data_IF_440593290648
#
_entry.id   IF_440593290648
#
_cell.length_a   1.000
_cell.length_b   1.000
_cell.length_c   1.000
_cell.angle_alpha   90.00
_cell.angle_beta   90.00
_cell.angle_gamma   90.00
#
_symmetry.space_group_name_H-M   'P 1'
#
loop_
_entity.id
_entity.type
_entity.pdbx_description
1 polymer ?
#
# COMPACT_ATOMS: atom_id res chain seq x y z
N UNK A 1 -47.73 48.93 57.79
CA UNK A 1 -47.27 47.81 58.23
C UNK A 1 -47.29 46.50 57.24
N UNK A 2 -46.04 46.31 57.00
CA UNK A 2 -45.36 45.73 55.62
C UNK A 2 -45.15 44.09 55.59
N UNK A 3 -46.27 43.96 54.67
CA UNK A 3 -46.07 42.37 54.27
C UNK A 3 -45.04 42.17 52.99
N UNK A 4 -44.03 41.64 52.65
CA UNK A 4 -43.61 41.22 51.67
C UNK A 4 -44.11 40.47 51.18
N UNK A 5 -44.44 40.85 49.93
CA UNK A 5 -44.44 39.74 48.49
C UNK A 5 -42.97 39.39 48.17
N UNK A 6 -42.90 38.56 48.32
CA UNK A 6 -41.38 38.08 47.74
C UNK A 6 -41.14 36.82 46.51
N UNK A 7 -41.30 37.18 45.12
CA UNK A 7 -41.18 35.58 44.29
C UNK A 7 -39.63 36.55 44.22
N UNK A 8 -38.98 35.35 44.00
CA UNK A 8 -37.71 34.97 43.76
C UNK A 8 -37.22 33.90 43.16
N UNK A 9 -37.78 34.17 41.93
CA UNK A 9 -36.25 33.05 41.42
C UNK A 9 -36.45 31.29 41.38
N UNK A 10 -37.52 30.91 39.93
CA UNK A 10 -37.22 30.03 39.65
C UNK A 10 -35.87 30.05 39.26
N UNK A 11 -34.31 29.18 39.61
CA UNK A 11 -33.55 29.46 38.60
C UNK A 11 -33.19 28.46 37.42
N UNK A 12 -33.39 29.24 36.09
CA UNK A 12 -33.49 28.81 35.03
C UNK A 12 -32.46 27.72 35.10
N UNK A 13 -32.98 26.08 34.68
CA UNK A 13 -31.99 24.94 34.30
C UNK A 13 -32.00 24.61 32.98
N UNK A 14 -31.99 25.71 32.33
CA UNK A 14 -32.34 25.35 30.72
C UNK A 14 -30.88 25.77 30.50
N UNK A 15 -29.59 26.15 30.99
CA UNK A 15 -28.58 26.59 30.02
C UNK A 15 -27.55 25.09 30.30
N UNK A 16 -27.65 24.06 31.18
CA UNK A 16 -26.67 23.23 31.62
C UNK A 16 -26.78 22.16 30.34
N UNK A 17 -28.20 22.15 30.13
CA UNK A 17 -28.67 21.01 28.82
C UNK A 17 -27.87 21.58 27.48
N UNK A 18 -27.57 22.74 27.40
CA UNK A 18 -27.45 23.44 26.09
C UNK A 18 -26.09 23.10 25.86
N UNK A 19 -24.89 23.46 27.35
CA UNK A 19 -23.61 22.89 27.27
C UNK A 19 -23.04 21.62 26.77
N UNK A 20 -23.76 20.76 27.62
CA UNK A 20 -24.05 19.28 27.26
C UNK A 20 -24.39 18.93 25.90
N UNK A 21 -25.21 19.07 25.42
CA UNK A 21 -25.37 18.88 23.65
C UNK A 21 -24.06 19.57 22.95
N UNK A 22 -23.36 20.27 23.48
CA UNK A 22 -22.39 21.16 22.45
C UNK A 22 -21.12 20.43 22.68
N UNK A 23 -20.83 20.07 23.99
CA UNK A 23 -19.76 18.86 23.97
C UNK A 23 -19.99 17.38 23.89
N UNK A 24 -21.23 16.73 23.57
CA UNK A 24 -21.54 15.96 22.84
C UNK A 24 -21.37 15.37 21.17
N UNK A 25 -21.43 16.66 20.64
CA UNK A 25 -21.42 17.24 19.63
C UNK A 25 -19.93 17.19 18.93
N UNK A 26 -19.08 17.71 19.88
CA UNK A 26 -17.53 17.98 19.77
C UNK A 26 -16.89 16.70 20.26
N UNK A 27 -17.70 15.88 20.67
CA UNK A 27 -16.86 14.47 21.10
C UNK A 27 -17.26 13.54 19.65
N UNK A 28 -18.57 13.41 19.27
CA UNK A 28 -18.88 12.87 17.78
C UNK A 28 -17.91 13.27 16.78
N UNK A 29 -18.08 14.72 16.85
CA UNK A 29 -17.01 14.99 15.65
C UNK A 29 -15.86 14.68 15.65
N UNK A 30 -14.92 14.67 17.01
CA UNK A 30 -13.80 14.08 17.35
C UNK A 30 -13.68 12.70 16.78
N UNK A 31 -14.61 11.73 17.37
CA UNK A 31 -14.77 10.44 16.90
C UNK A 31 -14.87 10.30 15.32
N UNK A 32 -15.69 11.17 14.52
CA UNK A 32 -16.00 10.74 12.75
C UNK A 32 -14.26 11.40 12.49
N UNK A 33 -14.00 12.36 12.66
CA UNK A 33 -12.51 13.14 12.32
C UNK A 33 -11.52 11.70 12.69
N UNK A 34 -11.04 11.22 13.94
CA UNK A 34 -10.29 9.92 14.26
C UNK A 34 -10.42 8.99 13.23
N UNK A 35 -12.08 8.66 12.92
CA UNK A 35 -12.22 7.21 12.46
C UNK A 35 -11.92 7.96 10.74
N UNK A 36 -12.10 8.99 10.25
CA UNK A 36 -11.96 9.47 8.77
C UNK A 36 -10.69 9.30 8.45
N UNK A 37 -9.33 9.46 9.35
CA UNK A 37 -7.98 9.84 9.44
C UNK A 37 -7.47 8.59 9.74
N UNK A 38 -8.13 7.53 10.65
CA UNK A 38 -7.37 5.91 10.08
C UNK A 38 -8.06 5.46 8.56
N UNK A 39 -8.85 5.56 8.22
CA UNK A 39 -9.51 5.26 6.83
C UNK A 39 -8.56 5.91 5.69
N UNK A 40 -8.22 7.25 5.82
CA UNK A 40 -7.36 7.71 4.80
C UNK A 40 -6.06 7.06 5.21
N UNK A 41 -5.26 7.08 6.10
CA UNK A 41 -3.86 6.48 6.35
C UNK A 41 -4.05 4.97 5.81
N UNK A 42 -5.28 4.05 6.15
CA UNK A 42 -5.12 2.65 5.69
C UNK A 42 -5.47 2.86 4.41
N UNK A 43 -6.09 3.57 3.80
CA UNK A 43 -6.07 3.54 1.77
C UNK A 43 -4.56 4.03 1.21
N UNK A 44 -3.77 5.38 1.98
CA UNK A 44 -2.36 5.33 1.69
C UNK A 44 -1.63 4.35 1.56
N UNK A 45 -1.86 3.50 2.72
CA UNK A 45 -0.83 1.81 3.46
C UNK A 45 -1.03 0.63 2.22
N UNK A 46 -2.69 0.97 1.85
CA UNK A 46 -3.03 -0.02 1.31
C UNK A 46 -2.55 -0.25 -0.51
N UNK A 47 -2.48 1.63 -1.07
CA UNK A 47 -1.93 1.63 -1.71
C UNK A 47 -0.31 1.81 -1.84
N UNK A 48 0.25 2.06 -1.42
CA UNK A 48 1.68 1.59 -0.93
C UNK A 48 2.17 -0.20 -1.21
N UNK A 49 0.68 -0.51 -0.49
CA UNK A 49 1.60 -2.24 -0.20
C UNK A 49 0.73 -2.84 -2.30
N UNK A 50 -0.13 -2.36 -2.96
CA UNK A 50 -0.79 -2.24 -4.07
C UNK A 50 0.54 -2.32 -5.02
N UNK A 51 1.24 -0.98 -4.80
CA UNK A 51 2.06 -1.08 -6.10
C UNK A 51 3.53 -1.54 -5.69
N UNK A 52 3.69 -2.05 -4.52
CA UNK A 52 4.82 -2.74 -4.14
C UNK A 52 4.48 -4.24 -5.01
N UNK A 53 2.86 -5.31 -4.72
CA UNK A 53 2.88 -6.45 -5.49
C UNK A 53 2.86 -6.27 -6.64
N UNK A 54 2.46 -5.46 -7.10
CA UNK A 54 2.40 -5.20 -8.72
C UNK A 54 3.88 -5.23 -9.49
N UNK A 55 4.77 -4.42 -8.49
CA UNK A 55 5.79 -4.75 -9.17
C UNK A 55 6.75 -5.99 -8.67
N UNK A 56 6.60 -6.91 -7.99
CA UNK A 56 6.88 -8.11 -7.80
C UNK A 56 6.09 -9.28 -8.88
N UNK A 57 4.65 -9.19 -9.41
CA UNK A 57 4.08 -10.51 -10.05
C UNK A 57 4.86 -9.85 -11.57
N UNK A 58 5.06 -7.83 -11.56
CA UNK A 58 5.58 -7.69 -12.94
C UNK A 58 7.18 -8.30 -13.03
N UNK A 59 7.74 -8.59 -12.12
CA UNK A 59 9.38 -8.81 -12.29
C UNK A 59 9.16 -10.26 -12.38
N UNK A 60 8.70 -11.08 -11.86
CA UNK A 60 8.44 -12.37 -11.57
C UNK A 60 7.94 -12.98 -12.76
N UNK A 61 7.09 -12.14 -13.84
CA UNK A 61 7.13 -12.38 -15.24
C UNK A 61 7.80 -12.17 -16.35
N UNK A 62 8.51 -10.84 -15.78
CA UNK A 62 10.01 -10.55 -16.63
C UNK A 62 11.00 -11.72 -16.77
N UNK A 63 11.28 -12.20 -14.88
CA UNK A 63 11.95 -13.70 -14.77
C UNK A 63 11.45 -14.91 -16.16
N UNK A 64 10.40 -15.02 -15.69
CA UNK A 64 10.10 -16.57 -16.50
C UNK A 64 10.15 -16.38 -17.83
N UNK A 65 9.51 -14.99 -18.46
CA UNK A 65 9.81 -14.48 -20.13
C UNK A 65 11.28 -14.61 -20.14
N UNK A 66 12.29 -14.26 -19.35
CA UNK A 66 13.90 -14.11 -19.51
C UNK A 66 14.09 -15.37 -19.93
N UNK A 67 13.91 -16.40 -18.94
CA UNK A 67 14.17 -18.13 -18.36
C UNK A 67 13.34 -18.57 -20.01
N UNK A 68 12.66 -18.38 -20.39
CA UNK A 68 12.03 -19.18 -21.54
C UNK A 68 12.89 -18.42 -23.12
N UNK A 69 13.01 -17.24 -22.68
CA UNK A 69 13.73 -16.66 -23.95
C UNK A 69 15.51 -17.42 -23.99
N UNK A 70 15.78 -17.40 -23.05
CA UNK A 70 17.08 -17.77 -22.84
C UNK A 70 17.02 -19.65 -23.14
N UNK A 71 16.18 -20.33 -22.95
CA UNK A 71 16.27 -21.22 -23.40
C UNK A 71 16.10 -21.59 -24.41
N UNK A 72 15.28 -21.09 -25.20
CA UNK A 72 15.42 -20.65 -26.80
C UNK A 72 16.23 -20.52 -27.25
N UNK A 73 17.14 -19.41 -26.93
CA UNK A 73 18.23 -18.93 -27.64
C UNK A 73 19.81 -19.77 -27.28
N UNK A 74 19.71 -20.75 -26.38
CA UNK A 74 20.54 -21.66 -25.78
C UNK A 74 20.46 -22.91 -27.31
N UNK A 75 18.68 -23.50 -27.26
CA UNK A 75 18.79 -24.40 -28.36
C UNK A 75 19.14 -23.93 -29.78
N UNK A 76 18.94 -22.53 -30.02
CA UNK A 76 19.31 -22.41 -31.55
C UNK A 76 21.12 -21.75 -31.54
N UNK A 77 21.62 -21.64 -30.81
CA UNK A 77 22.96 -21.57 -30.40
C UNK A 77 23.59 -21.61 -29.08
N UNK A 78 24.54 -22.59 -29.78
CA UNK A 78 25.01 -23.73 -28.18
C UNK A 78 26.05 -22.76 -27.74
N UNK A 79 26.63 -21.52 -28.14
CA UNK A 79 27.43 -20.88 -28.39
C UNK A 79 26.90 -19.85 -27.00
N UNK A 80 25.91 -19.77 -26.93
CA UNK A 80 25.02 -18.34 -26.10
C UNK A 80 25.35 -18.12 -24.43
N UNK A 81 25.87 -17.23 -24.25
CA UNK A 81 26.83 -17.41 -22.95
C UNK A 81 25.78 -16.68 -21.98
N UNK A 82 24.40 -16.06 -22.55
CA UNK A 82 23.54 -14.77 -21.67
C UNK A 82 23.49 -13.38 -22.37
N UNK A 83 22.76 -12.71 -22.27
CA UNK A 83 22.54 -11.41 -22.51
C UNK A 83 22.14 -10.58 -21.70
N UNK A 84 22.02 -9.01 -21.67
CA UNK A 84 21.18 -8.27 -20.91
C UNK A 84 20.06 -7.99 -22.07
N UNK A 85 18.29 -8.49 -21.80
CA UNK A 85 17.48 -8.04 -22.56
C UNK A 85 16.42 -6.43 -21.92
N UNK A 86 16.75 -5.84 -22.19
CA UNK A 86 16.25 -4.94 -22.49
C UNK A 86 14.59 -4.68 -23.14
N UNK A 87 13.59 -4.24 -21.81
CA UNK A 87 12.15 -4.33 -22.66
C UNK A 87 11.76 -2.51 -22.86
N UNK A 88 11.25 -1.89 -23.82
CA UNK A 88 11.11 -0.98 -23.84
C UNK A 88 9.40 -0.59 -22.65
N UNK A 89 9.34 0.44 -22.51
CA UNK A 89 8.23 0.74 -21.99
C UNK A 89 6.88 0.87 -22.69
N UNK A 90 6.75 1.29 -24.11
CA UNK A 90 5.64 0.51 -24.60
C UNK A 90 5.59 -1.07 -25.30
N UNK A 91 6.53 -1.45 -25.36
CA UNK A 91 5.88 -3.06 -25.04
C UNK A 91 5.66 -4.10 -23.59
N UNK A 92 5.83 -2.87 -22.59
CA UNK A 92 5.20 -2.92 -21.20
C UNK A 92 3.81 -2.73 -20.89
N UNK A 93 3.35 -1.59 -22.05
CA UNK A 93 2.20 -0.62 -21.95
C UNK A 93 2.62 -0.03 -19.87
N UNK A 94 3.62 0.35 -20.06
CA UNK A 94 4.02 1.20 -18.42
C UNK A 94 4.58 2.30 -19.54
N UNK A 95 5.06 3.54 -18.21
CA UNK A 95 5.66 4.50 -18.51
C UNK A 95 7.38 4.46 -18.05
N UNK A 96 7.27 2.95 -17.79
CA UNK A 96 8.93 2.66 -16.92
C UNK A 96 9.11 1.39 -18.04
N UNK A 97 10.90 1.60 -18.18
CA UNK A 97 11.54 0.51 -18.89
C UNK A 97 11.51 -0.21 -17.75
N UNK A 98 11.93 -2.11 -18.31
CA UNK A 98 12.70 -2.69 -17.62
C UNK A 98 13.45 -3.42 -18.06
N UNK A 99 14.45 -4.72 -17.28
CA UNK A 99 15.49 -4.78 -18.21
C UNK A 99 15.99 -6.42 -17.16
N UNK A 100 16.43 -7.20 -18.05
CA UNK A 100 16.54 -8.95 -17.28
C UNK A 100 18.12 -8.85 -17.96
N UNK A 101 18.71 -9.49 -16.93
CA UNK A 101 20.16 -9.76 -16.98
C UNK A 101 20.16 -11.21 -16.96
N UNK A 102 20.67 -11.94 -17.91
CA UNK A 102 20.31 -13.42 -18.30
C UNK A 102 21.52 -13.85 -18.30
N UNK A 103 22.64 -14.45 -17.37
CA UNK A 103 23.87 -15.18 -17.14
C UNK A 103 23.82 -16.79 -17.12
N UNK A 104 23.94 -17.15 -18.28
CA UNK A 104 24.68 -18.93 -18.04
C UNK A 104 25.82 -18.83 -17.18
N UNK A 105 25.68 -20.22 -16.47
CA UNK A 105 26.90 -20.56 -15.30
C UNK A 105 26.90 -22.15 -15.98
N UNK A 106 28.20 -22.50 -16.27
CA UNK A 106 28.34 -24.18 -16.52
C UNK A 106 27.99 -24.46 -15.23
N UNK A 107 27.54 -25.66 -15.43
CA UNK A 107 27.32 -26.96 -14.33
C UNK A 107 27.99 -27.30 -13.42
N UNK A 108 28.40 -26.37 -12.48
CA UNK A 108 30.10 -26.98 -11.50
C UNK A 108 29.28 -27.70 -10.40
N UNK A 109 30.04 -29.15 -10.26
CA UNK A 109 29.43 -30.22 -9.41
C UNK A 109 29.35 -29.40 -8.20
N UNK A 110 28.87 -28.28 -7.54
CA UNK A 110 29.58 -28.09 -6.00
C UNK A 110 28.06 -27.40 -5.71
N UNK A 111 27.20 -26.92 -6.82
CA UNK A 111 25.79 -26.31 -6.36
C UNK A 111 24.29 -26.71 -5.93
N UNK A 112 24.62 -28.17 -5.56
CA UNK A 112 23.99 -28.79 -5.36
C UNK A 112 23.06 -28.94 -3.93
N UNK A 113 23.45 -27.47 -3.21
CA UNK A 113 23.14 -27.33 -1.54
C UNK A 113 22.09 -26.46 -1.89
N UNK A 114 20.49 -26.11 -1.98
CA UNK A 114 19.73 -25.32 -1.73
C UNK A 114 19.42 -25.42 -0.22
N UNK A 115 19.58 -25.27 0.57
CA UNK A 115 19.44 -24.93 2.26
C UNK A 115 18.41 -23.94 2.38
N UNK A 116 17.16 -24.31 2.36
CA UNK A 116 16.00 -23.13 2.63
C UNK A 116 15.62 -23.44 4.12
N UNK A 117 16.30 -22.49 5.13
CA UNK A 117 16.35 -22.23 6.45
C UNK A 117 14.87 -21.36 6.60
#
# INVERSE_FOLDING_TARGET
MRTSSNPQTAVSQTDTRRGAVLVIVMVCLLLITLLMASLLKSALMQRRQMIKEQYRVQAEWILESALERAARQRLNDSAYQGEVWQISPDDLGTKYAASAEITLKPEGKDDRLISIQ
#
